data_IF_436668271034
#
_entry.id   IF_436668271034
#
_cell.length_a   1.000
_cell.length_b   1.000
_cell.length_c   1.000
_cell.angle_alpha   90.00
_cell.angle_beta   90.00
_cell.angle_gamma   90.00
#
_symmetry.space_group_name_H-M   'P 1'
#
loop_
_entity.id
_entity.type
_entity.pdbx_description
1 polymer ?
#
# COMPACT_ATOMS: atom_id res chain seq x y z
N UNK A 1 14.31 5.47 22.28
CA UNK A 1 13.99 5.85 20.64
C UNK A 1 15.30 4.98 19.93
N UNK A 2 14.67 4.18 18.88
CA UNK A 2 15.94 3.34 18.11
C UNK A 2 16.04 5.03 17.53
N UNK A 3 17.42 4.96 16.76
CA UNK A 3 18.07 5.68 15.69
C UNK A 3 18.12 5.65 14.86
N UNK A 4 17.49 6.52 14.13
CA UNK A 4 16.14 6.44 12.74
C UNK A 4 17.63 6.43 11.24
N UNK A 5 18.55 6.03 11.83
CA UNK A 5 19.98 6.31 10.61
C UNK A 5 20.64 4.35 11.05
N UNK A 6 20.11 3.83 12.34
CA UNK A 6 20.94 2.78 11.99
C UNK A 6 20.38 1.32 10.87
N UNK A 7 21.14 0.95 10.41
CA UNK A 7 20.85 0.06 9.31
C UNK A 7 21.74 -1.22 10.04
N UNK A 8 21.11 -2.77 8.88
CA UNK A 8 21.77 -4.14 9.18
C UNK A 8 22.84 -3.86 8.49
N UNK A 9 23.37 -4.86 8.50
CA UNK A 9 25.62 -4.39 8.41
C UNK A 9 25.45 -5.48 7.33
N UNK A 10 24.82 -6.82 7.33
CA UNK A 10 24.99 -8.06 6.87
C UNK A 10 24.99 -7.79 5.62
N UNK A 11 25.91 -8.45 4.47
CA UNK A 11 26.22 -8.51 3.00
C UNK A 11 25.22 -9.26 1.92
N UNK A 12 24.85 -10.31 2.62
CA UNK A 12 23.84 -11.48 2.48
C UNK A 12 23.00 -12.13 3.19
N UNK A 13 22.08 -12.70 3.45
CA UNK A 13 20.86 -12.80 4.65
C UNK A 13 21.46 -13.78 5.53
N UNK A 14 22.40 -14.74 4.87
CA UNK A 14 23.17 -15.91 5.71
C UNK A 14 24.24 -15.79 6.78
N UNK A 15 24.70 -14.11 6.78
CA UNK A 15 25.44 -13.02 7.67
C UNK A 15 24.18 -12.46 8.65
N UNK A 16 23.41 -12.74 8.38
CA UNK A 16 22.57 -11.67 8.95
C UNK A 16 22.19 -11.82 10.73
N UNK A 17 22.49 -10.77 11.33
CA UNK A 17 22.46 -10.79 12.66
C UNK A 17 20.91 -11.11 13.58
N UNK A 18 20.29 -11.74 14.50
CA UNK A 18 19.16 -11.50 15.67
C UNK A 18 19.34 -9.59 15.72
N UNK A 19 20.53 -9.16 15.70
CA UNK A 19 20.93 -7.55 15.91
C UNK A 19 20.35 -7.24 14.97
N UNK A 20 20.79 -7.32 13.24
CA UNK A 20 20.45 -6.94 12.44
C UNK A 20 18.47 -6.60 12.14
N UNK A 21 17.66 -8.00 12.85
CA UNK A 21 16.45 -8.23 12.00
C UNK A 21 16.12 -7.05 13.96
N UNK A 22 16.41 -7.10 14.76
CA UNK A 22 16.14 -6.06 15.77
C UNK A 22 16.00 -4.57 15.00
N UNK A 23 16.91 -4.01 14.07
CA UNK A 23 17.00 -2.71 13.54
C UNK A 23 15.92 -3.04 12.41
N UNK A 24 16.08 -3.71 11.28
CA UNK A 24 15.00 -4.03 10.36
C UNK A 24 13.08 -3.77 10.97
N UNK A 25 13.30 -4.66 11.97
CA UNK A 25 11.99 -4.97 13.19
C UNK A 25 11.82 -2.75 13.28
N UNK A 26 12.20 -2.41 14.02
CA UNK A 26 12.39 -1.34 14.58
C UNK A 26 12.37 -0.17 13.58
N UNK A 27 11.78 -0.43 12.29
CA UNK A 27 11.88 0.50 11.09
C UNK A 27 10.90 -0.04 10.16
N UNK A 28 10.78 -1.64 9.96
CA UNK A 28 9.65 -1.92 9.57
C UNK A 28 7.93 -1.93 10.10
N UNK A 29 8.29 -1.71 11.46
CA UNK A 29 7.27 -1.38 12.73
C UNK A 29 6.50 0.14 11.86
N UNK A 30 6.58 0.71 11.94
CA UNK A 30 6.09 2.11 12.03
C UNK A 30 5.53 2.29 10.19
N UNK A 31 6.85 1.72 9.69
CA UNK A 31 6.24 1.85 8.29
C UNK A 31 5.14 1.06 7.49
N UNK A 32 5.01 -0.25 8.27
CA UNK A 32 3.87 -1.04 7.92
C UNK A 32 2.50 -0.34 8.45
N UNK A 33 2.67 0.28 9.45
CA UNK A 33 1.40 1.07 9.88
C UNK A 33 0.66 2.02 9.20
N UNK A 34 1.61 2.52 8.62
CA UNK A 34 1.41 3.83 7.58
C UNK A 34 1.07 3.10 5.96
N UNK A 35 0.73 1.35 6.03
CA UNK A 35 0.69 1.02 4.79
C UNK A 35 -0.82 1.37 4.09
N UNK A 36 -1.81 1.52 5.43
CA UNK A 36 -2.98 1.80 4.13
C UNK A 36 -3.09 3.10 3.71
N UNK A 37 -2.52 4.48 4.36
CA UNK A 37 -2.36 5.94 3.39
C UNK A 37 -1.55 5.65 2.72
N UNK A 38 -0.52 4.77 2.61
CA UNK A 38 0.31 4.87 1.35
C UNK A 38 -0.84 3.84 0.03
N UNK A 39 -1.77 3.12 0.45
CA UNK A 39 -2.20 2.24 -0.76
C UNK A 39 -3.04 3.83 -0.82
N UNK A 40 -3.80 4.50 -0.43
CA UNK A 40 -4.90 5.57 -0.67
C UNK A 40 -3.63 6.63 -1.00
N UNK A 41 -3.01 7.26 -0.69
CA UNK A 41 -1.70 7.98 -1.64
C UNK A 41 -1.84 7.60 -3.17
N UNK A 42 -1.23 6.54 -3.50
CA UNK A 42 -1.08 5.51 -4.85
C UNK A 42 -2.10 5.50 -5.79
N UNK A 43 -3.44 5.43 -5.49
CA UNK A 43 -4.84 5.53 -5.21
C UNK A 43 -5.55 6.73 -6.31
N UNK A 44 -5.16 7.67 -5.39
CA UNK A 44 -5.16 9.22 -5.98
C UNK A 44 -4.44 9.81 -6.84
N UNK A 45 -2.86 8.73 -7.32
CA UNK A 45 -2.46 9.37 -8.57
C UNK A 45 -3.26 9.22 -9.80
N UNK A 46 -4.03 8.27 -9.54
CA UNK A 46 -5.17 7.63 -10.92
C UNK A 46 -5.91 9.54 -11.12
N UNK A 47 -5.86 10.24 -10.06
CA UNK A 47 -6.99 11.38 -10.34
C UNK A 47 -6.40 12.50 -11.90
N UNK A 48 -7.01 12.65 -12.43
CA UNK A 48 -6.90 13.21 -13.76
C UNK A 48 -6.22 12.28 -14.83
N UNK A 49 -5.51 11.31 -14.77
CA UNK A 49 -5.62 10.53 -15.58
C UNK A 49 -6.18 9.57 -16.47
N UNK A 50 -6.73 10.61 -17.67
CA UNK A 50 -8.21 10.02 -18.41
C UNK A 50 -7.99 8.88 -19.78
N UNK A 51 -6.17 8.42 -20.37
CA UNK A 51 -6.04 7.98 -21.26
C UNK A 51 -6.92 7.98 -22.19
N UNK A 52 -8.14 8.91 -22.78
CA UNK A 52 -9.29 9.01 -23.68
C UNK A 52 -10.51 8.55 -23.23
N UNK A 53 -10.38 8.12 -22.01
CA UNK A 53 -11.57 7.94 -21.65
C UNK A 53 -12.64 9.73 -21.30
N UNK A 54 -13.95 8.96 -21.29
CA UNK A 54 -14.67 10.28 -21.00
C UNK A 54 -14.87 10.49 -19.06
N UNK A 55 -14.22 9.53 -18.17
CA UNK A 55 -13.85 9.83 -16.55
C UNK A 55 -12.18 9.25 -16.52
N UNK A 56 -11.70 10.16 -15.45
CA UNK A 56 -10.18 9.28 -14.93
C UNK A 56 -10.42 8.02 -14.41
N UNK A 57 -9.27 7.45 -14.27
CA UNK A 57 -9.13 6.22 -13.72
C UNK A 57 -9.56 6.06 -12.49
N UNK A 58 -8.96 6.87 -11.48
CA UNK A 58 -9.76 7.28 -10.22
C UNK A 58 -11.37 7.30 -9.93
N UNK A 59 -11.83 8.06 -10.90
CA UNK A 59 -13.52 8.17 -11.22
C UNK A 59 -14.18 6.49 -11.39
N UNK A 60 -13.18 6.06 -12.35
CA UNK A 60 -13.62 4.36 -12.91
C UNK A 60 -13.50 3.23 -11.57
N UNK A 61 -11.86 3.63 -11.10
CA UNK A 61 -11.93 2.68 -9.74
C UNK A 61 -13.05 3.19 -8.84
N UNK A 62 -13.64 3.66 -8.39
CA UNK A 62 -14.65 4.62 -7.22
C UNK A 62 -15.90 3.93 -7.80
N UNK A 63 -16.27 4.29 -9.22
CA UNK A 63 -17.32 3.28 -9.75
C UNK A 63 -17.36 1.82 -9.86
N UNK A 64 -16.74 0.93 -10.11
CA UNK A 64 -16.20 0.10 -9.81
C UNK A 64 -16.88 -0.62 -8.60
N UNK A 65 -16.61 -0.32 -7.16
CA UNK A 65 -15.79 -0.51 -6.13
C UNK A 65 -17.62 0.03 -5.95
N UNK A 66 -18.46 0.87 -6.20
CA UNK A 66 -19.60 1.11 -6.09
C UNK A 66 -20.41 0.48 -6.27
N UNK A 67 -20.61 0.19 -7.68
CA UNK A 67 -20.78 -1.28 -7.95
C UNK A 67 -21.36 -2.38 -7.26
N UNK A 68 -20.09 -3.00 -6.84
CA UNK A 68 -19.74 -3.86 -6.40
C UNK A 68 -20.50 -4.00 -4.87
N UNK A 69 -20.03 -2.82 -4.29
CA UNK A 69 -20.93 -2.79 -3.30
C UNK A 69 -22.42 -2.92 -2.88
N UNK A 70 -23.03 -1.84 -4.08
CA UNK A 70 -23.92 -1.95 -4.02
C UNK A 70 -24.64 -3.42 -4.66
N UNK A 71 -24.01 -4.02 -5.18
CA UNK A 71 -24.36 -5.26 -5.62
C UNK A 71 -24.19 -6.44 -4.72
N UNK A 72 -23.89 -6.03 -3.47
CA UNK A 72 -24.12 -6.36 -1.93
C UNK A 72 -22.44 -7.76 -1.86
N UNK A 73 -21.42 -7.38 -2.12
CA UNK A 73 -20.34 -7.90 -2.55
C UNK A 73 -19.67 -7.84 -0.96
N UNK A 74 -19.08 -8.99 -0.59
CA UNK A 74 -18.12 -9.17 0.39
C UNK A 74 -17.13 -7.59 0.44
N UNK A 75 -16.30 -7.37 0.92
CA UNK A 75 -15.65 -5.93 1.77
C UNK A 75 -14.38 -6.08 0.90
N UNK A 76 -13.37 -7.22 0.75
CA UNK A 76 -12.51 -7.70 0.48
C UNK A 76 -12.45 -7.63 -1.20
N UNK A 77 -13.82 -8.27 -2.14
CA UNK A 77 -14.01 -8.12 -3.08
C UNK A 77 -14.44 -6.04 -3.29
N UNK A 78 -14.83 -5.45 -2.83
CA UNK A 78 -15.49 -4.37 -2.83
C UNK A 78 -14.01 -3.25 -2.69
N UNK A 79 -13.00 -4.09 -2.20
CA UNK A 79 -11.69 -3.26 -1.72
C UNK A 79 -10.90 -3.75 -2.91
N UNK A 80 -10.47 -4.96 -3.66
CA UNK A 80 -10.53 -5.26 -5.05
C UNK A 80 -10.32 -4.48 -6.04
N UNK A 81 -11.99 -4.66 -6.40
CA UNK A 81 -12.49 -3.39 -7.10
C UNK A 81 -11.95 -2.54 -7.19
N UNK A 82 -11.66 -1.54 -6.04
CA UNK A 82 -11.18 -0.18 -5.62
C UNK A 82 -9.85 -0.26 -6.11
N UNK A 83 -9.07 -0.79 -5.93
CA UNK A 83 -7.57 -1.27 -6.38
C UNK A 83 -6.85 -1.67 -6.92
N UNK A 84 -7.94 -2.19 -8.44
CA UNK A 84 -7.72 -3.29 -9.36
C UNK A 84 -6.80 -2.23 -10.83
#
# INVERSE_FOLDING_TARGET
MADVDQRAAFRNFEESTQGDWAIIASHFRPFAAELPGRVLTHLKLLDGDYGGFPVDRLTHSLQTATRAHRDGRGESYVVMALLH
#
